data_IF_094772712557
#
_entry.id   IF_094772712557
#
_cell.length_a   1.000
_cell.length_b   1.000
_cell.length_c   1.000
_cell.angle_alpha   90.00
_cell.angle_beta   90.00
_cell.angle_gamma   90.00
#
_symmetry.space_group_name_H-M   'P 1'
#
loop_
_entity.id
_entity.type
_entity.pdbx_description
1 polymer ?
#
# COMPACT_ATOMS: atom_id res chain seq x y z
N UNK A 1 7.38 -21.10 -4.61
CA UNK A 1 6.98 -20.97 -4.89
C UNK A 1 6.20 -19.38 -4.50
N UNK A 2 5.97 -18.50 -4.94
CA UNK A 2 5.39 -18.16 -4.64
C UNK A 2 4.64 -17.44 -3.69
N UNK A 3 4.83 -17.27 -2.64
CA UNK A 3 3.56 -16.81 -1.75
C UNK A 3 3.29 -15.78 -1.89
N UNK A 4 2.17 -15.55 -1.92
CA UNK A 4 1.70 -14.24 -2.66
C UNK A 4 0.98 -13.98 -1.49
N UNK A 5 0.85 -12.81 -1.05
CA UNK A 5 0.77 -11.93 -0.11
C UNK A 5 1.52 -11.87 0.92
N UNK A 6 3.06 -11.99 0.76
CA UNK A 6 4.07 -11.33 2.13
C UNK A 6 4.91 -10.41 1.30
N UNK A 7 5.10 -9.26 1.88
CA UNK A 7 5.97 -8.26 1.29
C UNK A 7 7.25 -8.76 1.81
N UNK A 8 8.20 -8.75 1.02
CA UNK A 8 9.44 -8.85 0.87
C UNK A 8 10.48 -7.65 1.53
N UNK A 9 11.33 -7.52 1.75
CA UNK A 9 12.19 -6.20 1.89
C UNK A 9 12.33 -5.43 1.15
N UNK A 10 12.52 -6.05 -0.27
CA UNK A 10 12.59 -4.89 -1.27
C UNK A 10 11.08 -4.53 -1.79
N UNK A 11 10.08 -4.90 -1.32
CA UNK A 11 8.68 -4.70 -1.67
C UNK A 11 8.55 -3.33 -0.74
N UNK A 12 9.13 -3.61 0.52
CA UNK A 12 8.56 -2.37 1.77
C UNK A 12 10.06 -1.24 1.25
N UNK A 13 11.27 -1.42 0.55
CA UNK A 13 12.24 -0.43 0.04
C UNK A 13 11.80 0.01 -0.76
N UNK A 14 10.72 -0.08 -2.11
CA UNK A 14 10.23 0.51 -3.01
C UNK A 14 9.47 2.23 -2.08
N UNK A 15 9.02 2.04 -0.94
CA UNK A 15 8.40 2.68 -0.14
C UNK A 15 9.45 4.35 0.33
N UNK A 16 10.87 3.65 0.18
CA UNK A 16 11.76 4.90 0.58
C UNK A 16 12.65 5.34 -0.98
N UNK A 17 12.31 4.71 -2.47
CA UNK A 17 12.99 5.05 -3.29
C UNK A 17 11.63 5.81 -3.73
N UNK A 18 10.67 6.03 -4.05
CA UNK A 18 9.60 6.42 -4.77
C UNK A 18 8.76 7.48 -3.69
N UNK A 19 8.52 8.40 -4.11
CA UNK A 19 7.47 9.07 -3.61
C UNK A 19 6.13 8.13 -3.09
N UNK A 20 5.60 8.74 -2.08
CA UNK A 20 4.50 7.77 -1.99
C UNK A 20 2.95 8.54 -0.83
N UNK A 21 2.24 7.92 -0.83
CA UNK A 21 1.31 8.74 -0.02
C UNK A 21 0.45 7.84 1.07
N UNK A 22 0.21 7.87 2.33
CA UNK A 22 0.13 7.35 3.46
C UNK A 22 -2.08 7.07 3.82
N UNK A 23 -2.60 6.52 4.04
CA UNK A 23 -4.01 6.66 4.46
C UNK A 23 -4.79 6.24 3.55
N UNK A 24 -5.93 5.83 3.98
CA UNK A 24 -7.29 5.46 3.29
C UNK A 24 -7.57 6.57 2.28
N UNK A 25 -7.74 7.29 2.93
CA UNK A 25 -8.72 8.73 2.36
C UNK A 25 -7.62 9.11 0.64
N UNK A 26 -6.07 9.32 1.37
CA UNK A 26 -4.79 9.74 0.43
C UNK A 26 -5.24 8.77 -1.01
N UNK A 27 -5.37 7.78 -0.58
CA UNK A 27 -4.75 6.17 -1.48
C UNK A 27 -6.17 6.43 -2.30
N UNK A 28 -7.46 6.31 -1.32
CA UNK A 28 -8.61 6.37 -2.33
C UNK A 28 -8.63 7.47 -3.61
N UNK A 29 -8.37 8.36 -2.94
CA UNK A 29 -8.33 9.66 -4.14
C UNK A 29 -7.23 9.66 -5.34
N UNK A 30 -6.06 8.95 -5.06
CA UNK A 30 -5.10 8.68 -5.58
C UNK A 30 -5.63 7.59 -6.99
N UNK A 31 -5.89 6.43 -6.48
CA UNK A 31 -6.87 5.21 -7.24
C UNK A 31 -7.77 5.64 -8.04
N UNK A 32 -8.81 6.90 -8.06
CA UNK A 32 -9.58 6.69 -8.47
C UNK A 32 -9.05 7.81 -9.63
N UNK A 33 -8.33 8.94 -9.64
CA UNK A 33 -7.32 8.99 -10.07
C UNK A 33 -6.70 8.32 -11.23
N UNK A 34 -6.13 7.50 -11.26
CA UNK A 34 -4.93 6.58 -11.58
C UNK A 34 -3.90 6.79 -12.05
N UNK A 35 -3.55 7.63 -10.58
CA UNK A 35 -2.10 7.80 -10.30
C UNK A 35 -1.42 7.21 -9.17
N UNK A 36 -1.72 5.81 -8.92
CA UNK A 36 -0.88 5.10 -8.20
C UNK A 36 -0.02 4.03 -9.55
N UNK A 37 1.02 4.02 -8.35
CA UNK A 37 1.96 2.76 -9.23
C UNK A 37 1.98 1.28 -8.59
N UNK A 38 1.85 1.56 -6.73
CA UNK A 38 1.65 0.12 -6.37
C UNK A 38 0.99 0.62 -5.24
N UNK A 39 -0.14 -0.77 -4.74
CA UNK A 39 -0.36 -0.24 -3.14
C UNK A 39 -0.04 -1.00 -2.53
N UNK A 40 0.04 -0.74 -0.84
CA UNK A 40 0.25 -1.64 0.03
C UNK A 40 -0.49 -1.75 1.35
N UNK A 41 -0.90 -2.84 1.65
CA UNK A 41 -2.12 -3.02 2.55
C UNK A 41 -1.45 -3.68 3.55
N UNK A 42 -1.88 -3.86 5.16
CA UNK A 42 -1.94 -4.23 6.07
C UNK A 42 -2.45 -5.59 5.95
N UNK A 43 -2.42 -6.32 6.23
CA UNK A 43 -3.09 -7.53 6.69
C UNK A 43 -3.75 -7.41 7.65
N UNK A 44 -3.01 -7.19 9.17
CA UNK A 44 -3.61 -7.19 10.29
C UNK A 44 -4.31 -5.62 10.81
N UNK A 45 -4.57 -5.14 9.65
CA UNK A 45 -5.43 -3.77 9.38
C UNK A 45 -6.90 -4.03 9.50
N UNK A 46 -7.94 -3.02 9.96
CA UNK A 46 -9.40 -3.61 10.40
C UNK A 46 -9.69 -3.59 8.41
N UNK A 47 -10.68 -4.62 8.25
CA UNK A 47 -10.83 -4.99 6.73
C UNK A 47 -11.56 -4.42 6.21
N UNK A 48 -12.47 -3.40 6.89
CA UNK A 48 -13.37 -2.72 6.23
C UNK A 48 -12.36 -1.52 5.94
N UNK A 49 -11.09 -0.86 5.96
CA UNK A 49 -10.18 -0.04 5.63
C UNK A 49 -9.55 -0.41 4.60
N UNK A 50 -9.09 -2.14 4.76
CA UNK A 50 -8.21 -2.81 3.47
C UNK A 50 -9.11 -3.33 2.84
N UNK A 51 -10.42 -3.99 2.48
CA UNK A 51 -11.19 -4.41 1.61
C UNK A 51 -11.32 -3.40 0.53
N UNK A 52 -12.54 -2.79 0.94
CA UNK A 52 -12.81 -1.76 -0.41
C UNK A 52 -11.72 -0.88 -1.20
N UNK A 53 -9.99 -0.95 -0.42
CA UNK A 53 -8.86 -0.52 -0.97
C UNK A 53 -8.50 -1.80 -2.12
N UNK A 54 -8.62 -2.69 -1.78
CA UNK A 54 -8.18 -3.63 -2.52
C UNK A 54 -9.21 -4.21 -3.85
N UNK A 55 -10.64 -3.59 -3.26
CA UNK A 55 -10.93 -4.14 -4.36
C UNK A 55 -10.89 -2.72 -5.96
N UNK A 56 -10.97 -1.63 -5.34
CA UNK A 56 -10.77 -0.47 -6.21
C UNK A 56 -9.62 -0.58 -6.85
N UNK A 57 -8.26 -0.96 -6.61
CA UNK A 57 -6.62 -1.10 -7.14
C UNK A 57 -7.37 -2.16 -7.82
N UNK A 58 -7.59 -3.37 -7.55
CA UNK A 58 -7.72 -4.47 -8.33
C UNK A 58 -8.76 -3.92 -10.08
N UNK A 59 -9.93 -2.88 -9.60
CA UNK A 59 -11.10 -2.34 -10.67
C UNK A 59 -9.89 -1.59 -11.71
N UNK A 60 -8.79 -0.64 -11.18
CA UNK A 60 -7.88 -0.20 -11.17
C UNK A 60 -7.23 -0.79 -12.60
N UNK A 61 -6.85 -2.07 -12.07
CA UNK A 61 -5.62 -2.98 -12.92
C UNK A 61 -3.65 -2.64 -11.93
N UNK A 62 -4.33 -1.82 -10.49
CA UNK A 62 -3.13 -1.40 -9.94
C UNK A 62 -2.80 -2.60 -9.01
N UNK A 63 -1.14 -3.00 -8.75
CA UNK A 63 -0.41 -4.16 -8.04
C UNK A 63 -1.32 -3.70 -6.67
N UNK A 64 -0.91 -4.76 -5.76
CA UNK A 64 -1.22 -4.54 -4.36
C UNK A 64 -0.18 -5.47 -3.89
N UNK A 65 0.35 -5.12 -2.81
CA UNK A 65 1.21 -6.07 -2.20
C UNK A 65 0.81 -5.84 -0.83
N UNK A 66 0.51 -6.85 -0.09
CA UNK A 66 0.35 -6.91 1.02
C UNK A 66 1.02 -7.26 2.01
N UNK A 67 1.05 -6.20 3.28
CA UNK A 67 2.28 -6.32 4.29
C UNK A 67 1.90 -7.17 5.29
N UNK A 68 2.17 -8.12 5.91
CA UNK A 68 2.33 -8.53 7.27
C UNK A 68 1.61 -7.66 8.53
N UNK A 69 1.96 -6.51 9.18
CA UNK A 69 1.76 -5.58 9.65
C UNK A 69 1.59 -4.20 9.43
N UNK A 70 0.57 -3.91 10.08
CA UNK A 70 0.78 -1.84 10.21
C UNK A 70 1.70 -1.51 10.56
N UNK A 71 2.65 -1.91 11.47
CA UNK A 71 3.66 -1.43 12.48
C UNK A 71 4.81 -1.57 11.34
N UNK A 72 5.10 -2.66 10.13
CA UNK A 72 5.63 -2.63 9.40
C UNK A 72 5.69 -1.52 8.11
N UNK A 73 4.45 -1.41 8.14
CA UNK A 73 4.50 -0.58 6.83
C UNK A 73 4.42 1.07 7.25
N UNK A 74 3.88 1.19 8.64
CA UNK A 74 4.20 2.57 9.29
C UNK A 74 5.66 2.76 9.26
N UNK A 75 6.73 1.81 9.45
CA UNK A 75 8.01 1.68 9.54
C UNK A 75 8.70 2.31 7.89
N UNK A 76 8.40 1.72 7.06
CA UNK A 76 8.66 1.91 5.80
C UNK A 76 8.66 3.22 5.31
N UNK A 77 7.24 3.47 6.08
CA UNK A 77 6.73 5.01 5.55
C UNK A 77 7.27 5.95 6.17
N UNK A 78 8.29 5.78 7.43
CA UNK A 78 8.67 7.14 8.08
C UNK A 78 8.27 7.17 8.90
N UNK A 79 7.30 6.75 8.89
CA UNK A 79 6.21 7.37 10.24
C UNK A 79 6.16 6.34 12.51
N UNK A 80 5.79 7.02 13.08
CA UNK A 80 5.76 7.03 14.26
C UNK A 80 4.64 5.63 14.49
N UNK A 81 3.37 5.42 13.69
CA UNK A 81 2.44 4.86 14.14
C UNK A 81 2.57 3.97 13.11
N UNK A 82 1.49 2.80 13.33
CA UNK A 82 1.31 1.54 12.28
C UNK A 82 0.25 2.67 10.71
N UNK A 83 0.30 1.96 9.85
CA UNK A 83 -0.41 2.63 8.68
C UNK A 83 -1.12 0.92 8.08
N UNK A 84 -2.22 1.39 7.95
CA UNK A 84 -2.88 0.04 7.75
C UNK A 84 -2.81 0.42 5.81
N UNK A 85 -2.74 1.39 5.33
CA UNK A 85 -2.63 1.21 3.31
C UNK A 85 -1.69 2.38 3.43
N UNK A 86 -0.71 2.45 1.96
CA UNK A 86 0.06 3.49 1.67
C UNK A 86 -0.05 2.81 0.03
N UNK A 87 0.61 3.78 -0.50
CA UNK A 87 1.12 3.78 -1.74
C UNK A 87 1.84 4.41 -2.67
N UNK A 88 3.08 4.06 -3.30
CA UNK A 88 4.04 4.64 -4.25
C UNK A 88 3.47 5.03 -5.35
N UNK A 89 3.91 6.48 -5.85
CA UNK A 89 3.25 7.35 -6.72
C UNK A 89 4.08 7.11 -8.14
N UNK A 90 3.48 7.19 -9.33
CA UNK A 90 4.33 6.97 -10.64
C UNK A 90 5.28 8.02 -10.78
N UNK A 91 6.80 8.28 -11.05
CA UNK A 91 7.85 8.99 -11.32
C UNK A 91 7.48 10.00 -12.80
N UNK A 92 7.82 10.98 -12.82
CA UNK A 92 7.73 11.85 -13.89
C UNK A 92 9.46 11.68 -14.92
#
# INVERSE_FOLDING_TARGET
MNIRGSAGVDDLRELRNHKFIVGMKQLRKALLRGGVRRVFLARDADPAITEPLAELAQAKGTEIVWVGKMHDLGRACSIDVGAAAAATLPEN
#
